data_IF_409950755419
#
_entry.id   IF_409950755419
#
_cell.length_a   1.000
_cell.length_b   1.000
_cell.length_c   1.000
_cell.angle_alpha   90.00
_cell.angle_beta   90.00
_cell.angle_gamma   90.00
#
_symmetry.space_group_name_H-M   'P 1'
#
loop_
_entity.id
_entity.type
_entity.pdbx_description
1 polymer ?
#
# COMPACT_ATOMS: atom_id res chain seq x y z
N UNK A 1 47.18 12.30 18.27
CA UNK A 1 46.19 11.71 17.19
C UNK A 1 46.09 12.23 16.30
N UNK A 2 46.86 11.94 14.93
CA UNK A 2 46.75 12.46 13.48
C UNK A 2 45.41 12.85 12.82
N UNK A 3 44.76 13.30 12.86
CA UNK A 3 43.12 13.42 11.76
C UNK A 3 43.31 12.79 11.18
N UNK A 4 42.62 11.43 10.55
CA UNK A 4 42.41 10.58 9.17
C UNK A 4 42.42 11.08 7.94
N UNK A 5 43.40 10.96 7.26
CA UNK A 5 43.46 11.14 6.38
C UNK A 5 42.43 11.66 5.06
N UNK A 6 41.45 10.73 5.10
CA UNK A 6 40.16 10.54 4.68
C UNK A 6 39.25 11.75 4.51
N UNK A 7 39.64 12.54 6.19
CA UNK A 7 38.30 14.08 6.23
C UNK A 7 39.40 14.76 5.68
N UNK A 8 40.74 14.86 5.87
CA UNK A 8 41.13 16.17 4.74
C UNK A 8 41.22 16.16 3.26
N UNK A 9 40.54 14.93 2.90
CA UNK A 9 40.25 15.35 1.41
C UNK A 9 38.53 15.84 1.31
N UNK A 10 37.70 15.75 2.13
CA UNK A 10 36.89 16.39 2.09
C UNK A 10 36.84 18.34 2.17
N UNK A 11 37.96 18.70 2.90
CA UNK A 11 38.13 19.63 2.93
C UNK A 11 38.45 20.93 1.62
N UNK A 12 38.93 19.88 0.32
CA UNK A 12 39.66 20.36 -0.72
C UNK A 12 38.32 21.03 -1.73
N UNK A 13 37.31 21.06 -1.03
CA UNK A 13 36.02 21.81 -1.77
C UNK A 13 35.54 23.55 -1.23
N UNK A 14 36.41 24.07 -0.32
CA UNK A 14 36.61 25.68 -0.30
C UNK A 14 35.09 25.80 0.42
N UNK A 15 34.55 25.05 1.51
CA UNK A 15 33.28 25.20 2.72
C UNK A 15 34.28 24.79 3.68
N UNK A 16 33.73 25.51 4.97
CA UNK A 16 34.43 25.53 6.23
C UNK A 16 33.63 24.61 6.99
N UNK A 17 34.53 23.36 6.26
CA UNK A 17 34.07 22.21 7.47
C UNK A 17 34.97 21.84 8.36
N UNK A 18 34.37 22.29 9.39
CA UNK A 18 34.25 21.94 10.98
C UNK A 18 34.67 20.43 11.31
N UNK A 19 35.67 20.24 12.10
CA UNK A 19 35.91 18.70 12.48
C UNK A 19 35.58 18.45 13.66
N UNK A 20 34.83 17.32 14.19
CA UNK A 20 33.87 17.19 15.46
C UNK A 20 35.11 16.71 16.01
N UNK A 21 35.15 16.72 17.11
CA UNK A 21 36.10 16.51 18.27
C UNK A 21 35.76 15.28 18.65
N UNK A 22 34.49 15.73 19.65
CA UNK A 22 33.36 14.92 21.11
C UNK A 22 31.74 15.88 20.60
N UNK A 23 31.27 14.33 20.87
CA UNK A 23 29.88 14.99 21.10
C UNK A 23 29.60 14.64 22.71
N UNK A 24 28.72 15.32 23.38
CA UNK A 24 27.70 14.77 24.65
C UNK A 24 26.61 15.36 24.27
N UNK A 25 26.00 14.28 24.81
CA UNK A 25 24.50 14.58 24.78
C UNK A 25 23.83 13.70 26.53
N UNK A 26 23.03 14.59 26.73
CA UNK A 26 22.32 14.21 28.15
C UNK A 26 20.62 14.67 28.10
N UNK A 27 20.09 13.75 28.53
CA UNK A 27 18.38 13.79 27.86
C UNK A 27 18.04 13.50 29.49
N UNK A 28 17.01 13.73 30.31
CA UNK A 28 16.04 13.95 31.10
C UNK A 28 15.22 13.73 30.35
N UNK A 29 13.95 12.81 30.35
CA UNK A 29 12.73 12.39 30.30
C UNK A 29 11.80 12.07 31.56
N UNK A 30 10.09 12.58 31.88
CA UNK A 30 9.37 12.43 33.37
C UNK A 30 8.34 12.26 32.39
N UNK A 31 7.48 11.38 32.82
CA UNK A 31 6.01 11.23 32.47
C UNK A 31 5.60 11.31 33.55
N UNK A 32 4.29 11.80 33.30
CA UNK A 32 3.51 11.84 34.94
C UNK A 32 1.63 11.37 34.09
N UNK A 33 1.90 10.14 34.13
CA UNK A 33 0.21 9.45 34.25
C UNK A 33 -0.87 10.05 33.97
N UNK A 34 -0.98 10.21 35.44
CA UNK A 34 -2.37 11.04 36.03
C UNK A 34 -2.76 12.38 35.38
N UNK A 35 -1.44 12.77 34.89
CA UNK A 35 -1.70 14.59 34.03
C UNK A 35 -1.83 14.10 32.31
N UNK A 36 -1.41 12.98 31.84
CA UNK A 36 -1.36 12.95 30.71
C UNK A 36 -0.43 13.97 30.08
N UNK A 37 0.87 13.97 30.69
CA UNK A 37 1.65 14.63 30.15
C UNK A 37 3.16 14.14 30.26
N UNK A 38 3.92 14.33 29.40
CA UNK A 38 5.20 14.27 29.06
C UNK A 38 5.99 15.63 28.90
N UNK A 39 7.29 15.52 29.85
CA UNK A 39 8.27 16.86 29.77
C UNK A 39 9.70 15.80 29.67
N UNK A 40 10.51 16.73 28.74
CA UNK A 40 11.66 16.41 28.32
C UNK A 40 13.09 17.28 28.16
N UNK A 41 14.00 17.41 28.88
CA UNK A 41 15.15 18.17 29.09
C UNK A 41 16.26 17.59 27.97
N UNK A 42 16.70 18.53 27.35
CA UNK A 42 18.19 17.31 26.52
C UNK A 42 19.07 18.63 26.21
N UNK A 43 20.27 18.39 26.68
CA UNK A 43 21.22 19.59 26.46
C UNK A 43 22.57 18.66 25.58
N UNK A 44 22.97 18.90 24.12
CA UNK A 44 23.91 18.60 23.90
C UNK A 44 25.31 19.85 23.46
N UNK A 45 26.45 19.19 23.40
CA UNK A 45 27.56 20.14 23.31
C UNK A 45 28.52 19.36 22.16
N UNK A 46 28.54 20.08 20.98
CA UNK A 46 29.76 19.59 20.60
C UNK A 46 30.74 20.02 19.99
N UNK A 47 31.75 19.21 20.35
CA UNK A 47 33.28 20.06 20.14
C UNK A 47 34.33 19.82 18.59
N UNK A 48 34.49 20.95 18.03
CA UNK A 48 35.27 21.09 17.28
C UNK A 48 36.53 20.98 17.61
N UNK A 49 37.77 20.57 16.75
CA UNK A 49 38.84 20.82 17.06
C UNK A 49 39.63 22.20 16.66
N UNK A 50 39.09 22.55 16.00
CA UNK A 50 39.31 24.02 14.69
C UNK A 50 38.18 24.99 14.60
N UNK A 51 37.55 24.63 15.79
CA UNK A 51 36.04 25.88 15.95
C UNK A 51 35.48 26.29 17.55
N UNK A 52 34.94 26.69 18.05
CA UNK A 52 33.99 27.23 19.06
C UNK A 52 33.11 25.66 19.15
N UNK A 53 32.36 25.13 20.21
CA UNK A 53 31.74 24.22 20.61
C UNK A 53 30.27 25.02 20.15
N UNK A 54 29.58 23.79 19.38
CA UNK A 54 27.97 24.11 19.40
C UNK A 54 27.47 23.59 20.77
N UNK A 55 26.59 24.17 21.10
CA UNK A 55 25.54 23.92 22.01
C UNK A 55 24.14 24.09 21.46
N UNK A 56 23.45 22.86 22.09
CA UNK A 56 21.87 22.70 21.82
C UNK A 56 21.31 22.89 23.21
N UNK A 57 20.61 23.10 23.68
CA UNK A 57 19.09 23.37 24.67
C UNK A 57 17.97 22.99 24.34
N UNK A 58 17.46 21.89 24.55
CA UNK A 58 15.72 21.74 24.59
C UNK A 58 14.83 21.37 25.50
N UNK A 59 13.59 21.72 25.54
CA UNK A 59 12.68 21.85 26.46
C UNK A 59 11.70 21.33 25.71
N UNK A 60 11.11 19.72 25.88
CA UNK A 60 9.67 19.60 25.09
C UNK A 60 8.68 19.41 26.31
N UNK A 61 7.75 19.55 25.82
CA UNK A 61 6.25 19.30 26.89
C UNK A 61 5.13 18.51 26.10
N UNK A 62 5.03 17.73 26.38
CA UNK A 62 3.67 17.07 25.69
C UNK A 62 2.25 16.75 26.52
N UNK A 63 1.25 16.68 25.89
CA UNK A 63 0.04 16.97 26.44
C UNK A 63 -0.94 16.23 26.04
N UNK A 64 -1.92 14.87 26.36
CA UNK A 64 -2.78 14.73 25.79
C UNK A 64 -4.32 14.59 26.35
N UNK A 65 -5.12 15.57 25.74
CA UNK A 65 -6.44 15.34 26.23
C UNK A 65 -7.32 15.01 25.83
N UNK A 66 -8.59 15.08 26.33
CA UNK A 66 -9.96 15.15 25.53
C UNK A 66 -10.96 16.48 25.59
N UNK A 67 -11.58 16.90 24.77
CA UNK A 67 -12.46 18.24 24.78
C UNK A 67 -13.76 17.80 24.21
N UNK A 68 -14.87 17.51 24.86
CA UNK A 68 -16.38 16.79 24.44
C UNK A 68 -16.27 15.66 24.23
N UNK A 69 -17.13 15.63 22.80
CA UNK A 69 -16.57 14.32 21.62
C UNK A 69 -15.13 14.36 21.19
N UNK A 70 -14.50 15.14 20.97
CA UNK A 70 -12.80 14.89 20.59
C UNK A 70 -12.15 13.98 21.38
N UNK A 71 -11.37 12.81 21.02
CA UNK A 71 -10.41 12.43 22.44
C UNK A 71 -9.48 12.49 21.69
N UNK A 72 -7.89 12.17 22.29
CA UNK A 72 -6.98 12.02 21.84
C UNK A 72 -6.05 13.44 21.03
N UNK A 73 -6.97 14.60 21.57
CA UNK A 73 -6.23 15.80 21.41
C UNK A 73 -4.54 16.00 21.92
N UNK A 74 -3.65 16.39 21.04
CA UNK A 74 -2.34 16.60 21.43
C UNK A 74 -2.06 17.79 21.63
N UNK A 75 -1.13 18.80 22.47
CA UNK A 75 -0.32 19.73 22.85
C UNK A 75 1.00 19.67 22.51
N UNK A 76 1.41 20.15 22.16
CA UNK A 76 3.51 20.11 22.42
C UNK A 76 3.35 21.72 22.32
N UNK A 77 4.87 21.28 23.29
CA UNK A 77 5.69 22.74 23.06
C UNK A 77 6.94 22.24 23.41
N UNK A 78 7.54 23.24 22.23
CA UNK A 78 9.23 23.17 22.23
C UNK A 78 9.80 24.05 22.65
N UNK A 79 11.21 24.19 23.50
CA UNK A 79 11.77 25.55 23.28
C UNK A 79 13.40 25.22 22.99
N UNK A 80 13.56 25.87 22.26
CA UNK A 80 15.14 25.25 21.88
C UNK A 80 16.06 26.68 21.67
N UNK A 81 17.12 26.40 22.51
CA UNK A 81 17.92 27.12 22.20
C UNK A 81 19.53 27.05 21.33
N UNK A 82 20.15 27.30 20.20
CA UNK A 82 21.20 26.45 19.59
C UNK A 82 22.11 27.42 19.34
N UNK A 83 23.58 27.32 20.35
CA UNK A 83 24.68 28.09 19.98
C UNK A 83 25.35 27.85 19.33
N UNK A 84 25.71 28.59 18.19
CA UNK A 84 26.56 28.09 16.60
C UNK A 84 28.17 28.56 17.02
N UNK A 85 28.85 27.72 16.33
CA UNK A 85 30.31 28.08 16.38
C UNK A 85 30.01 29.87 14.93
N UNK A 86 30.78 30.81 15.64
CA UNK A 86 30.61 31.93 14.91
C UNK A 86 29.93 32.58 15.47
N UNK A 87 28.97 32.49 16.42
CA UNK A 87 28.65 33.69 17.89
C UNK A 87 26.85 34.00 17.54
N UNK A 88 26.11 33.26 16.76
CA UNK A 88 25.05 33.24 16.67
C UNK A 88 24.09 32.40 17.69
N UNK A 89 23.47 33.19 18.22
CA UNK A 89 22.49 31.99 19.16
C UNK A 89 20.75 32.54 18.68
N UNK A 90 20.29 31.32 18.26
CA UNK A 90 18.77 31.03 18.04
C UNK A 90 18.13 30.31 19.01
N UNK A 91 17.28 31.23 19.42
CA UNK A 91 16.23 30.71 20.32
C UNK A 91 14.92 30.40 19.47
N UNK A 92 14.26 29.05 19.75
CA UNK A 92 12.71 29.00 19.24
C UNK A 92 11.94 28.90 19.94
N UNK A 93 10.96 29.14 19.86
CA UNK A 93 9.59 28.14 20.48
C UNK A 93 8.64 27.38 19.06
N UNK A 94 8.55 26.31 19.84
CA UNK A 94 7.45 25.81 18.87
C UNK A 94 6.22 25.53 19.52
N UNK A 95 5.09 25.35 19.37
CA UNK A 95 3.91 24.64 19.93
C UNK A 95 2.92 24.09 18.36
N UNK A 96 2.65 22.99 19.26
CA UNK A 96 1.36 21.93 18.04
C UNK A 96 0.48 21.79 18.70
N UNK A 97 -0.90 22.26 17.94
CA UNK A 97 -1.62 20.92 18.47
C UNK A 97 -2.40 19.80 17.14
N UNK A 98 -2.32 19.01 17.64
CA UNK A 98 -2.89 18.07 17.00
C UNK A 98 -4.72 17.21 17.53
N UNK A 99 -5.61 17.39 15.91
CA UNK A 99 -6.99 16.72 16.77
C UNK A 99 -7.27 16.21 16.02
N UNK A 100 -7.86 14.80 15.82
CA UNK A 100 -8.40 13.77 15.73
C UNK A 100 -9.74 14.25 15.37
N UNK A 101 -10.22 13.99 14.00
CA UNK A 101 -11.40 14.11 13.58
C UNK A 101 -12.29 12.87 12.98
N UNK A 102 -12.56 12.01 13.48
CA UNK A 102 -13.14 10.52 13.36
C UNK A 102 -12.08 9.73 13.66
N UNK A 103 -12.38 8.84 12.95
CA UNK A 103 -11.22 7.52 12.65
C UNK A 103 -10.08 7.67 12.02
N UNK A 104 -9.78 8.59 10.90
CA UNK A 104 -8.99 8.48 9.93
C UNK A 104 -8.77 9.72 9.59
N UNK A 105 -8.97 10.82 10.37
CA UNK A 105 -8.93 12.39 9.53
C UNK A 105 -7.72 13.62 11.03
N UNK A 106 -7.81 14.23 10.66
CA UNK A 106 -6.71 14.87 11.61
C UNK A 106 -6.46 16.47 11.06
N UNK A 107 -6.19 17.07 12.01
CA UNK A 107 -6.08 18.65 11.55
C UNK A 107 -4.78 18.73 12.63
N UNK A 108 -3.59 19.45 11.97
CA UNK A 108 -3.17 19.57 12.90
C UNK A 108 -2.36 21.33 12.64
N UNK A 109 -2.32 21.92 14.00
CA UNK A 109 -2.12 23.42 13.82
C UNK A 109 -0.36 23.50 14.08
N UNK A 110 0.43 24.17 13.72
CA UNK A 110 1.76 24.47 14.52
C UNK A 110 1.88 26.22 14.40
N UNK A 111 2.87 26.49 15.19
CA UNK A 111 3.67 27.68 15.46
C UNK A 111 5.16 27.70 15.60
N UNK A 112 5.72 28.20 15.26
CA UNK A 112 7.02 28.27 15.41
C UNK A 112 7.63 30.05 14.97
N UNK A 113 8.58 30.18 15.89
CA UNK A 113 8.96 31.50 16.20
C UNK A 113 10.39 31.51 16.74
N UNK A 114 11.01 32.45 16.02
CA UNK A 114 12.41 32.39 16.03
C UNK A 114 12.83 33.68 16.95
N UNK A 115 13.94 34.16 17.84
CA UNK A 115 14.24 35.46 17.68
C UNK A 115 15.15 35.83 16.70
N UNK A 116 15.24 36.02 15.46
CA UNK A 116 15.68 36.62 14.70
C UNK A 116 13.86 37.85 13.55
N UNK A 117 12.77 37.21 14.69
CA UNK A 117 12.06 37.98 13.87
C UNK A 117 10.99 36.73 12.84
N UNK A 118 11.42 35.87 12.50
CA UNK A 118 10.70 34.87 12.10
C UNK A 118 9.68 34.32 12.75
N UNK A 119 8.76 34.18 12.34
CA UNK A 119 7.06 33.18 12.43
C UNK A 119 6.62 32.83 11.60
N UNK A 120 6.19 30.98 11.79
CA UNK A 120 5.52 30.25 10.58
C UNK A 120 4.46 29.86 11.48
N UNK A 121 3.09 29.90 10.89
CA UNK A 121 2.21 29.25 11.21
C UNK A 121 1.99 28.33 10.03
N UNK A 122 1.01 27.31 10.38
CA UNK A 122 0.53 26.18 9.50
C UNK A 122 -0.45 25.41 10.14
N UNK A 123 -1.55 25.22 9.48
CA UNK A 123 -2.71 24.52 9.64
C UNK A 123 -2.74 23.26 8.48
N UNK A 124 -2.76 22.19 8.67
CA UNK A 124 -2.57 21.10 7.66
C UNK A 124 -4.05 20.06 8.17
N UNK A 125 -4.62 20.07 6.92
CA UNK A 125 -5.68 18.51 7.33
C UNK A 125 -5.24 17.70 6.44
N UNK A 126 -5.44 16.28 7.34
CA UNK A 126 -5.16 15.02 6.31
C UNK A 126 -6.53 14.03 6.86
N UNK A 127 -6.64 13.24 5.55
CA UNK A 127 -7.61 12.36 5.47
C UNK A 127 -7.06 11.22 5.05
N UNK A 128 -7.30 9.99 6.35
CA UNK A 128 -6.41 8.60 5.84
C UNK A 128 -7.75 7.24 5.68
N UNK A 129 -9.34 7.76 5.65
CA UNK A 129 -10.54 7.35 5.32
C UNK A 129 -10.35 6.04 4.03
N UNK A 130 -9.54 6.38 3.30
CA UNK A 130 -9.44 5.32 2.35
C UNK A 130 -7.91 4.88 2.54
N UNK A 131 -8.18 3.41 2.84
CA UNK A 131 -6.69 2.86 2.91
C UNK A 131 -5.56 2.72 1.72
N UNK A 132 -6.25 3.58 0.21
CA UNK A 132 -5.12 3.27 -0.53
C UNK A 132 -4.93 4.57 -0.89
N UNK A 133 -5.53 5.64 -0.26
CA UNK A 133 -5.77 6.37 -0.90
C UNK A 133 -5.79 7.69 0.23
N UNK A 134 -4.56 8.60 0.01
CA UNK A 134 -4.39 9.70 1.38
C UNK A 134 -4.31 10.95 0.54
N UNK A 135 -5.09 12.05 0.98
CA UNK A 135 -4.46 13.45 0.79
C UNK A 135 -4.85 14.19 2.19
N UNK A 136 -3.99 15.82 2.15
CA UNK A 136 -3.16 16.16 2.84
C UNK A 136 -3.85 17.98 2.16
N UNK A 137 -4.23 18.97 2.98
CA UNK A 137 -4.01 20.28 2.75
C UNK A 137 -3.24 20.96 3.91
N UNK A 138 -2.69 21.85 2.89
CA UNK A 138 -2.13 22.61 4.18
C UNK A 138 -2.31 24.36 3.86
N UNK A 139 -2.51 25.14 5.03
CA UNK A 139 -1.95 26.56 4.20
C UNK A 139 -1.53 27.35 5.72
N UNK A 140 -0.49 28.06 5.01
CA UNK A 140 0.94 28.47 5.65
C UNK A 140 0.87 30.04 5.71
N UNK A 141 1.33 30.73 6.85
CA UNK A 141 1.68 32.28 7.23
C UNK A 141 2.62 32.18 7.70
N UNK A 142 3.81 32.66 6.35
CA UNK A 142 5.24 33.01 7.28
C UNK A 142 5.27 34.01 7.31
N UNK A 143 6.13 34.90 8.33
CA UNK A 143 6.55 36.43 8.52
C UNK A 143 8.20 36.14 8.35
N UNK A 144 9.00 37.21 8.26
CA UNK A 144 10.43 37.39 8.66
C UNK A 144 10.31 38.52 8.39
N UNK A 145 12.26 39.26 8.67
CA UNK A 145 12.17 40.50 8.64
C UNK A 145 12.61 41.18 7.15
N UNK A 146 11.34 42.06 7.02
CA UNK A 146 11.62 42.84 5.56
C UNK A 146 9.89 41.99 4.82
N UNK A 147 9.31 41.26 5.24
CA UNK A 147 7.98 40.99 4.81
C UNK A 147 7.12 39.54 5.51
N UNK A 148 6.32 39.33 4.92
CA UNK A 148 5.35 38.14 4.97
C UNK A 148 4.96 37.30 3.53
N UNK A 149 4.45 36.20 3.94
CA UNK A 149 3.91 35.31 2.54
C UNK A 149 2.91 34.75 3.28
N UNK A 150 1.99 34.16 2.05
CA UNK A 150 0.86 33.05 2.53
C UNK A 150 1.39 31.94 1.83
N UNK A 151 1.10 30.84 2.13
CA UNK A 151 1.23 29.42 1.06
C UNK A 151 0.39 28.38 1.18
N UNK A 152 -0.21 27.97 0.27
CA UNK A 152 -1.52 26.83 0.25
C UNK A 152 -0.46 25.52 -0.41
N UNK A 153 -0.59 24.76 -0.04
CA UNK A 153 -0.40 23.24 -0.92
C UNK A 153 -1.76 22.04 -0.34
N UNK A 154 -1.33 21.11 -1.51
CA UNK A 154 -2.55 20.09 -1.22
C UNK A 154 -1.47 18.88 -2.01
N UNK A 155 -1.72 17.93 -1.37
CA UNK A 155 -1.23 16.65 -2.27
C UNK A 155 -2.01 15.41 -2.06
N UNK A 156 -2.36 14.82 -3.04
CA UNK A 156 -2.73 13.14 -3.19
C UNK A 156 -1.98 12.05 -3.65
N UNK A 157 -2.14 11.24 -2.65
CA UNK A 157 -1.27 9.51 -2.91
C UNK A 157 -2.19 8.24 -3.28
N UNK A 158 -2.33 8.18 -3.75
CA UNK A 158 -3.12 6.53 -3.92
C UNK A 158 -2.20 5.22 -4.85
N UNK A 159 -2.28 4.32 -3.43
CA UNK A 159 -1.86 3.23 -3.81
C UNK A 159 -2.60 2.09 -4.78
N UNK A 160 -1.90 1.67 -6.04
CA UNK A 160 -2.75 1.47 -6.86
C UNK A 160 -2.03 -0.02 -7.13
N UNK A 161 -2.48 -1.48 -7.46
CA UNK A 161 -2.47 -2.35 -7.77
C UNK A 161 -0.88 -2.78 -8.69
N UNK A 162 -0.93 -1.67 -9.72
CA UNK A 162 -0.06 -1.56 -10.49
C UNK A 162 1.78 -0.48 -10.53
N UNK A 163 1.27 0.11 -8.87
CA UNK A 163 2.27 1.52 -8.61
C UNK A 163 1.49 2.10 -7.56
N UNK A 164 2.19 2.99 -7.19
CA UNK A 164 1.97 4.59 -6.29
C UNK A 164 1.59 5.83 -7.61
N UNK A 165 0.49 6.51 -7.23
CA UNK A 165 0.60 7.72 -7.93
C UNK A 165 0.41 8.78 -7.00
N UNK A 166 1.02 9.77 -7.04
CA UNK A 166 0.90 10.71 -6.44
C UNK A 166 0.41 12.39 -7.20
N UNK A 167 -0.14 13.05 -7.14
CA UNK A 167 -0.01 15.09 -7.16
C UNK A 167 0.24 15.65 -6.20
N UNK A 168 0.89 16.22 -6.61
CA UNK A 168 0.95 17.67 -5.61
C UNK A 168 0.58 19.07 -6.28
N UNK A 169 0.38 20.16 -5.29
CA UNK A 169 0.17 21.49 -6.18
C UNK A 169 0.70 22.53 -4.92
N UNK A 170 1.53 23.20 -5.29
CA UNK A 170 1.96 24.04 -4.17
C UNK A 170 1.37 25.94 -4.51
N UNK A 171 0.98 26.58 -3.84
CA UNK A 171 0.28 28.32 -4.26
C UNK A 171 1.59 29.17 -3.63
N UNK A 172 1.91 29.95 -3.95
CA UNK A 172 2.87 31.00 -2.85
C UNK A 172 2.60 32.43 -3.77
N UNK A 173 1.34 33.14 -3.62
CA UNK A 173 0.97 34.28 -4.07
C UNK A 173 2.47 35.32 -4.21
N UNK A 174 2.58 35.98 -5.64
CA UNK A 174 3.72 37.23 -5.45
C UNK A 174 4.53 36.46 -5.87
N UNK A 175 4.86 34.90 -5.17
CA UNK A 175 6.15 33.98 -5.31
C UNK A 175 6.12 32.94 -6.73
N UNK A 176 5.94 32.22 -6.41
CA UNK A 176 5.32 30.54 -7.19
C UNK A 176 4.52 29.92 -6.61
N UNK A 177 3.89 29.27 -8.21
CA UNK A 177 3.01 27.83 -8.26
C UNK A 177 3.88 27.08 -8.50
N UNK A 178 3.89 25.44 -8.28
CA UNK A 178 3.63 24.59 -8.40
C UNK A 178 2.71 23.27 -8.78
N UNK A 179 3.11 22.05 -9.85
CA UNK A 179 1.96 21.40 -10.04
C UNK A 179 2.95 20.05 -9.98
N UNK A 180 3.10 19.45 -9.02
CA UNK A 180 4.43 17.94 -9.40
C UNK A 180 3.29 16.39 -9.44
N UNK A 181 3.35 15.67 -10.62
CA UNK A 181 3.17 14.57 -10.80
C UNK A 181 4.26 13.23 -10.24
N UNK A 182 4.06 12.09 -9.71
CA UNK A 182 4.63 11.12 -9.37
C UNK A 182 3.78 9.94 -9.89
N UNK A 183 4.99 9.22 -10.40
CA UNK A 183 4.62 7.35 -10.32
C UNK A 183 5.88 6.47 -9.88
N UNK A 184 5.43 5.91 -8.77
CA UNK A 184 6.57 5.08 -8.19
C UNK A 184 6.41 3.47 -8.35
N UNK A 185 6.84 2.86 -8.94
CA UNK A 185 6.62 1.26 -9.46
C UNK A 185 7.06 0.65 -9.60
N UNK A 186 7.49 -0.94 -10.05
CA UNK A 186 8.24 -1.81 -10.66
C UNK A 186 7.76 -2.47 -12.17
N UNK A 187 8.11 -2.89 -12.70
CA UNK A 187 8.12 -3.57 -14.24
C UNK A 187 9.26 -4.30 -14.40
N UNK A 188 8.40 -5.75 -14.18
CA UNK A 188 9.09 -7.46 -14.79
C UNK A 188 8.27 -7.70 -15.57
N UNK A 189 9.58 -8.31 -16.36
CA UNK A 189 9.11 -8.92 -17.53
C UNK A 189 9.84 -9.79 -17.68
N UNK A 190 9.60 -11.13 -17.95
CA UNK A 190 10.13 -12.97 -18.50
C UNK A 190 9.25 -12.95 -19.50
N UNK A 191 9.90 -14.51 -20.04
CA UNK A 191 9.18 -15.18 -21.50
C UNK A 191 7.73 -15.39 -21.66
N UNK A 192 7.13 -15.34 -19.65
CA UNK A 192 5.92 -15.68 -19.58
C UNK A 192 5.11 -14.32 -19.89
N UNK A 193 5.50 -13.10 -19.81
CA UNK A 193 4.84 -11.76 -19.80
C UNK A 193 5.51 -10.19 -19.37
N UNK A 194 5.06 -9.27 -18.97
CA UNK A 194 5.42 -8.82 -18.39
C UNK A 194 4.12 -7.94 -17.28
N UNK A 195 4.22 -7.30 -16.57
CA UNK A 195 3.40 -6.51 -15.25
C UNK A 195 4.29 -5.65 -14.57
N UNK A 196 3.07 -4.26 -14.43
CA UNK A 196 3.41 -2.84 -13.50
C UNK A 196 3.03 -3.50 -11.80
N UNK A 197 3.73 -3.33 -11.23
CA UNK A 197 3.84 -3.33 -9.99
C UNK A 197 4.09 -2.46 -8.61
N UNK A 198 3.32 -2.48 -7.36
CA UNK A 198 4.09 -1.67 -6.35
C UNK A 198 5.73 -1.75 -6.58
N UNK A 199 6.11 -0.68 -6.38
CA UNK A 199 7.70 -0.43 -5.79
C UNK A 199 8.28 -1.29 -5.10
N UNK A 200 9.14 -2.17 -5.71
CA UNK A 200 9.98 -3.08 -4.70
C UNK A 200 11.23 -3.01 -4.60
N UNK A 201 11.84 -3.30 -3.43
CA UNK A 201 13.76 -2.80 -3.57
C UNK A 201 14.20 -3.73 -4.40
N UNK A 202 15.32 -3.36 -4.69
CA UNK A 202 15.83 -3.95 -6.36
C UNK A 202 16.00 -6.06 -5.94
N UNK A 203 16.40 -5.83 -5.10
CA UNK A 203 17.09 -7.14 -4.44
C UNK A 203 15.42 -7.66 -3.76
N UNK A 204 14.55 -7.55 -3.93
CA UNK A 204 13.35 -8.38 -3.24
C UNK A 204 12.91 -9.24 -4.12
N UNK A 205 12.75 -10.65 -3.43
CA UNK A 205 12.17 -11.69 -4.56
C UNK A 205 11.11 -11.67 -5.07
N UNK A 206 10.54 -11.69 -6.72
CA UNK A 206 9.13 -11.68 -6.77
C UNK A 206 8.30 -12.79 -7.80
N UNK A 207 6.88 -12.61 -7.53
CA UNK A 207 6.90 -14.16 -8.23
C UNK A 207 5.52 -13.13 -9.38
N UNK A 208 5.71 -14.03 -10.37
CA UNK A 208 4.72 -13.60 -11.66
C UNK A 208 3.88 -14.47 -11.31
N UNK A 209 2.44 -13.78 -11.13
CA UNK A 209 1.59 -15.18 -11.39
C UNK A 209 0.58 -14.86 -12.97
N UNK A 210 0.55 -15.98 -13.13
CA UNK A 210 0.05 -15.92 -14.46
C UNK A 210 -1.62 -16.92 -14.60
N UNK A 211 -3.03 -16.20 -14.61
CA UNK A 211 -4.04 -16.78 -14.38
C UNK A 211 -4.44 -17.27 -15.77
N UNK A 212 -3.46 -17.57 -16.78
CA UNK A 212 -3.72 -17.78 -18.38
C UNK A 212 -4.88 -17.22 -18.96
N UNK A 213 -4.67 -15.85 -18.86
CA UNK A 213 -5.40 -14.70 -19.83
C UNK A 213 -6.42 -13.94 -18.54
N UNK A 214 -7.15 -14.60 -17.91
CA UNK A 214 -7.92 -14.03 -16.66
C UNK A 214 -7.32 -12.27 -16.16
N UNK A 215 -8.17 -11.59 -16.53
CA UNK A 215 -8.11 -10.37 -16.24
C UNK A 215 -8.53 -10.05 -15.01
N UNK A 216 -7.86 -9.24 -13.31
CA UNK A 216 -8.95 -8.35 -12.71
C UNK A 216 -8.86 -9.64 -11.47
N UNK A 217 -8.13 -10.65 -11.53
CA UNK A 217 -7.81 -11.84 -10.50
C UNK A 217 -6.92 -10.75 -9.28
N UNK A 218 -7.21 -10.10 -7.86
CA UNK A 218 -6.47 -9.99 -6.44
C UNK A 218 -5.80 -10.92 -6.59
N UNK A 219 -4.53 -10.35 -6.09
CA UNK A 219 -3.29 -11.04 -5.24
C UNK A 219 -2.81 -9.98 -4.34
N UNK A 220 -2.46 -11.60 -3.21
CA UNK A 220 -2.03 -11.27 -1.88
C UNK A 220 -2.88 -9.61 -1.60
N UNK A 221 -4.21 -9.71 -1.06
CA UNK A 221 -5.03 -8.73 -0.43
C UNK A 221 -4.55 -7.37 -1.50
N UNK A 222 -4.87 -7.52 -2.73
CA UNK A 222 -5.00 -6.17 -3.82
C UNK A 222 -3.10 -5.47 -3.97
N UNK A 223 -2.57 -6.02 -3.47
CA UNK A 223 -0.89 -5.99 -3.57
C UNK A 223 -0.76 -6.08 -5.27
N UNK A 224 -1.12 -6.90 -5.51
CA UNK A 224 -1.30 -7.05 -7.41
C UNK A 224 -2.39 -7.26 -7.76
N UNK A 225 -2.87 -7.14 -9.34
CA UNK A 225 -4.14 -7.28 -9.80
C UNK A 225 -3.47 -7.84 -11.01
N UNK A 226 -4.07 -9.28 -11.75
CA UNK A 226 -3.87 -9.50 -13.27
C UNK A 226 -4.15 -8.46 -13.84
N UNK A 227 -2.68 -8.19 -15.34
CA UNK A 227 -3.17 -7.19 -16.18
C UNK A 227 -4.07 -7.84 -17.30
N UNK A 228 -4.39 -7.10 -18.35
CA UNK A 228 -5.47 -8.06 -19.04
C UNK A 228 -4.70 -9.11 -20.01
N UNK A 229 -3.61 -9.21 -19.78
CA UNK A 229 -3.22 -10.59 -20.32
C UNK A 229 -2.89 -11.50 -19.09
N UNK A 230 -3.71 -11.37 -17.92
CA UNK A 230 -3.78 -12.73 -16.57
C UNK A 230 -2.47 -12.37 -16.18
N UNK A 231 -1.46 -11.55 -16.26
CA UNK A 231 -0.19 -11.63 -15.52
C UNK A 231 -0.56 -10.36 -14.25
N UNK A 232 0.36 -10.99 -13.04
CA UNK A 232 0.77 -9.96 -12.15
C UNK A 232 2.11 -9.95 -11.35
N UNK A 233 1.99 -9.07 -10.93
CA UNK A 233 3.70 -9.27 -10.15
C UNK A 233 3.07 -9.02 -8.95
N UNK A 234 3.95 -9.72 -8.08
CA UNK A 234 4.06 -9.52 -5.97
C UNK A 234 5.29 -9.71 -5.66
N UNK A 235 5.29 -9.04 -4.51
CA UNK A 235 6.36 -9.54 -3.65
C UNK A 235 6.07 -10.75 -2.90
N UNK A 236 7.35 -11.74 -3.13
CA UNK A 236 7.61 -12.90 -2.16
C UNK A 236 7.73 -12.69 -1.21
N UNK A 237 8.06 -11.60 -0.56
CA UNK A 237 8.64 -10.91 0.79
C UNK A 237 10.03 -11.10 0.99
N UNK A 238 10.86 -12.34 1.91
CA UNK A 238 11.78 -12.81 2.47
C UNK A 238 12.20 -13.78 1.55
N UNK A 239 13.84 -13.20 1.03
CA UNK A 239 14.66 -14.39 0.61
C UNK A 239 14.83 -15.63 0.98
N UNK A 240 14.82 -16.69 0.92
CA UNK A 240 15.64 -17.74 1.73
C UNK A 240 14.12 -18.15 2.89
N UNK A 241 13.09 -17.79 2.73
CA UNK A 241 12.38 -18.12 3.74
C UNK A 241 11.03 -18.53 2.60
N UNK A 242 10.10 -19.87 2.97
CA UNK A 242 8.83 -20.31 2.65
C UNK A 242 7.74 -18.48 2.89
N UNK A 243 7.40 -18.38 1.47
CA UNK A 243 6.76 -17.81 1.19
C UNK A 243 4.98 -17.82 0.78
N UNK A 244 4.03 -17.24 1.57
CA UNK A 244 2.89 -18.19 1.00
C UNK A 244 2.24 -16.98 0.24
N UNK A 245 1.53 -17.06 -1.41
CA UNK A 245 1.21 -16.03 -2.20
C UNK A 245 -0.43 -16.43 -2.15
N UNK A 246 -1.70 -15.70 -2.04
CA UNK A 246 -2.94 -15.98 -1.88
C UNK A 246 -3.70 -15.15 -3.15
N UNK A 247 -4.37 -16.08 -3.82
CA UNK A 247 -5.79 -15.24 -4.65
C UNK A 247 -6.64 -14.70 -3.21
N UNK A 248 -6.72 -13.33 -3.46
CA UNK A 248 -8.31 -12.92 -2.94
C UNK A 248 -9.65 -13.32 -3.10
N UNK A 249 -9.65 -14.59 -2.50
CA UNK A 249 -11.15 -15.14 -3.66
C UNK A 249 -12.81 -14.64 -2.84
N UNK A 250 -12.39 -13.52 -2.14
CA UNK A 250 -13.68 -12.90 -1.77
C UNK A 250 -13.87 -11.48 -2.47
N UNK A 251 -12.89 -11.09 -2.95
CA UNK A 251 -12.93 -9.85 -3.96
C UNK A 251 -13.03 -10.31 -5.40
N UNK A 252 -12.44 -11.34 -5.83
CA UNK A 252 -12.90 -12.02 -7.61
C UNK A 252 -14.09 -10.94 -7.74
N UNK A 253 -13.75 -10.79 -9.51
CA UNK A 253 -15.13 -10.27 -10.25
C UNK A 253 -16.25 -11.71 -9.80
N UNK A 254 -17.45 -11.29 -10.34
CA UNK A 254 -18.24 -12.39 -9.83
C UNK A 254 -18.47 -13.72 -11.07
N UNK A 255 -17.39 -13.43 -12.29
CA UNK A 255 -17.17 -13.87 -13.52
C UNK A 255 -16.34 -14.69 -13.34
N UNK A 256 -15.78 -14.17 -12.59
CA UNK A 256 -14.37 -15.64 -12.55
C UNK A 256 -14.36 -16.32 -11.17
N UNK A 257 -13.23 -17.59 -11.47
CA UNK A 257 -13.33 -18.54 -10.58
C UNK A 257 -12.11 -19.17 -10.86
N UNK A 258 -11.16 -19.69 -9.22
CA UNK A 258 -10.00 -20.11 -9.06
C UNK A 258 -9.97 -21.29 -8.38
N UNK A 259 -9.60 -22.25 -8.83
CA UNK A 259 -9.15 -23.54 -8.32
C UNK A 259 -8.00 -23.49 -7.07
N UNK A 260 -6.82 -22.91 -7.76
CA UNK A 260 -5.92 -23.16 -6.40
C UNK A 260 -5.43 -21.76 -6.32
N UNK A 261 -6.13 -20.84 -4.70
CA UNK A 261 -6.12 -19.98 -4.23
C UNK A 261 -4.52 -19.36 -3.44
N UNK A 262 -3.64 -20.52 -3.19
CA UNK A 262 -2.79 -20.83 -2.06
C UNK A 262 -1.49 -21.06 -3.39
N UNK A 263 -0.18 -20.86 -3.18
CA UNK A 263 1.08 -20.46 -3.28
C UNK A 263 2.15 -20.85 -2.43
N UNK A 264 2.95 -21.80 -2.27
CA UNK A 264 3.83 -21.74 -1.06
C UNK A 264 5.07 -21.81 -2.08
N UNK A 265 6.41 -21.04 -2.04
CA UNK A 265 7.45 -21.42 -2.69
C UNK A 265 8.60 -20.32 -1.55
N UNK A 266 9.80 -21.14 -2.13
CA UNK A 266 11.31 -20.11 -1.46
C UNK A 266 11.92 -19.45 -2.17
N UNK A 267 12.57 -18.46 -2.85
CA UNK A 267 13.02 -18.06 -3.56
C UNK A 267 14.29 -17.46 -2.91
N UNK A 268 15.37 -17.09 -4.04
CA UNK A 268 16.67 -16.73 -3.68
C UNK A 268 16.93 -15.11 -3.96
N UNK A 269 17.52 -14.19 -3.01
CA UNK A 269 17.77 -12.56 -3.27
C UNK A 269 17.61 -12.34 -4.92
N UNK A 270 16.69 -11.18 -5.16
CA UNK A 270 16.34 -10.85 -6.64
C UNK A 270 15.66 -11.58 -7.48
N UNK A 271 15.58 -12.55 -7.14
CA UNK A 271 14.89 -13.72 -8.34
C UNK A 271 13.42 -13.34 -8.17
N UNK A 272 12.85 -13.59 -9.83
CA UNK A 272 11.77 -13.65 -9.92
C UNK A 272 11.23 -15.27 -10.59
N UNK A 273 10.42 -15.40 -9.48
CA UNK A 273 9.35 -16.66 -9.37
C UNK A 273 8.28 -16.86 -10.59
N UNK A 274 8.07 -17.79 -11.34
CA UNK A 274 6.63 -18.17 -12.04
C UNK A 274 6.15 -18.73 -11.55
N UNK A 275 4.39 -18.70 -11.13
CA UNK A 275 3.56 -19.53 -10.76
C UNK A 275 2.27 -19.57 -11.68
N UNK A 276 1.93 -20.28 -12.30
CA UNK A 276 0.53 -20.65 -12.85
C UNK A 276 -0.58 -20.78 -11.83
N UNK A 277 -1.50 -20.10 -11.92
CA UNK A 277 -3.52 -20.60 -11.46
C UNK A 277 -4.06 -20.63 -12.26
N UNK A 278 -4.97 -21.69 -11.82
CA UNK A 278 -6.28 -22.39 -12.56
C UNK A 278 -7.46 -21.38 -12.61
N UNK A 279 -7.30 -20.65 -13.44
CA UNK A 279 -8.63 -18.89 -13.11
C UNK A 279 -9.07 -19.69 -14.37
N UNK A 280 -10.59 -19.25 -14.19
CA UNK A 280 -11.42 -19.27 -15.46
C UNK A 280 -12.55 -18.02 -15.39
N UNK A 281 -12.95 -17.48 -16.40
CA UNK A 281 -13.49 -16.15 -16.56
C UNK A 281 -15.05 -16.81 -17.17
N UNK A 282 -15.91 -16.65 -16.91
CA UNK A 282 -17.58 -17.12 -17.88
C UNK A 282 -18.68 -16.69 -16.54
N UNK A 283 -19.83 -17.36 -17.22
CA UNK A 283 -21.01 -17.99 -16.40
C UNK A 283 -20.47 -18.83 -15.22
N UNK A 284 -21.53 -18.57 -14.18
CA UNK A 284 -21.37 -19.81 -13.45
C UNK A 284 -22.89 -20.32 -13.51
N UNK A 285 -23.37 -21.48 -12.69
CA UNK A 285 -24.88 -22.09 -12.82
C UNK A 285 -24.86 -22.65 -11.98
N UNK A 286 -25.56 -22.88 -11.16
CA UNK A 286 -26.25 -24.02 -9.98
C UNK A 286 -27.24 -24.73 -10.52
N UNK A 287 -26.48 -25.93 -11.02
CA UNK A 287 -28.32 -26.81 -11.43
C UNK A 287 -28.01 -28.17 -10.81
N UNK A 288 -29.52 -28.81 -10.91
CA UNK A 288 -29.74 -30.63 -10.96
C UNK A 288 -29.30 -31.02 -12.62
N UNK A 289 -28.33 -32.15 -12.53
CA UNK A 289 -28.26 -32.51 -14.23
C UNK A 289 -29.64 -34.16 -14.12
N UNK A 290 -30.35 -34.14 -15.03
CA UNK A 290 -30.91 -35.19 -15.21
C UNK A 290 -30.95 -35.94 -16.41
N UNK A 291 -30.68 -37.12 -16.54
CA UNK A 291 -30.50 -37.79 -17.59
C UNK A 291 -31.84 -38.27 -18.40
N UNK A 292 -32.03 -38.64 -19.53
CA UNK A 292 -32.98 -38.51 -20.04
C UNK A 292 -34.11 -39.72 -19.59
N UNK A 293 -33.90 -40.41 -18.67
CA UNK A 293 -34.52 -41.56 -17.19
C UNK A 293 -34.80 -40.92 -16.34
N UNK A 294 -34.55 -39.82 -15.87
CA UNK A 294 -35.33 -38.53 -14.72
C UNK A 294 -33.84 -38.93 -14.03
N UNK A 295 -33.23 -39.93 -13.76
CA UNK A 295 -31.78 -40.06 -12.64
C UNK A 295 -30.84 -39.05 -12.82
N UNK A 296 -30.17 -39.13 -11.68
CA UNK A 296 -29.18 -38.32 -11.77
C UNK A 296 -27.52 -39.07 -12.05
N UNK A 297 -26.99 -38.29 -12.96
CA UNK A 297 -25.16 -38.87 -13.02
C UNK A 297 -24.71 -39.28 -11.78
N UNK A 298 -23.85 -40.22 -12.31
CA UNK A 298 -23.27 -40.65 -10.60
C UNK A 298 -22.45 -39.73 -10.18
N UNK A 299 -22.53 -39.51 -8.62
CA UNK A 299 -21.58 -38.51 -8.05
C UNK A 299 -19.98 -39.00 -8.41
N UNK A 300 -19.47 -37.21 -9.03
CA UNK A 300 -17.86 -37.41 -9.52
C UNK A 300 -17.74 -37.38 -10.68
N UNK A 301 -19.19 -37.60 -11.70
CA UNK A 301 -18.75 -36.86 -13.27
C UNK A 301 -18.58 -36.48 -13.80
N UNK A 302 -17.88 -36.14 -14.44
CA UNK A 302 -17.15 -34.59 -15.05
C UNK A 302 -17.97 -33.91 -15.81
N UNK A 303 -18.11 -32.45 -15.70
CA UNK A 303 -18.59 -31.58 -16.85
C UNK A 303 -17.51 -31.17 -17.47
N UNK A 304 -17.70 -31.33 -18.84
CA UNK A 304 -16.50 -30.64 -19.35
C UNK A 304 -16.77 -29.71 -20.74
N UNK A 305 -16.12 -28.99 -21.31
CA UNK A 305 -16.12 -28.04 -22.27
C UNK A 305 -16.15 -28.86 -23.16
N UNK A 306 -17.06 -29.09 -24.00
CA UNK A 306 -16.41 -30.39 -25.56
C UNK A 306 -15.64 -29.50 -26.52
N UNK A 307 -15.33 -28.04 -26.63
CA UNK A 307 -14.36 -27.61 -27.18
C UNK A 307 -13.08 -27.61 -26.97
N UNK A 308 -12.81 -27.17 -25.59
CA UNK A 308 -11.71 -27.10 -24.86
C UNK A 308 -11.12 -27.92 -24.12
N UNK A 309 -12.20 -29.02 -23.89
CA UNK A 309 -12.23 -29.90 -23.01
C UNK A 309 -11.91 -29.73 -21.57
N UNK A 310 -12.01 -28.41 -21.37
CA UNK A 310 -11.59 -28.09 -19.99
C UNK A 310 -12.75 -28.52 -18.93
N UNK A 311 -12.74 -28.85 -17.55
CA UNK A 311 -13.29 -29.10 -17.11
C UNK A 311 -14.25 -27.87 -16.56
N UNK A 312 -15.10 -27.76 -16.07
CA UNK A 312 -16.46 -26.84 -15.90
C UNK A 312 -16.87 -27.05 -14.67
N UNK A 313 -16.74 -28.26 -14.00
CA UNK A 313 -17.53 -28.51 -12.66
C UNK A 313 -17.76 -30.42 -12.58
N UNK A 314 -18.22 -30.56 -11.29
CA UNK A 314 -18.28 -32.22 -11.01
C UNK A 314 -19.58 -31.83 -10.41
N UNK A 315 -20.36 -33.06 -11.01
CA UNK A 315 -21.36 -33.45 -10.16
C UNK A 315 -21.04 -34.41 -8.96
N UNK A 316 -22.26 -33.35 -7.82
CA UNK A 316 -22.41 -34.18 -6.27
C UNK A 316 -23.52 -35.06 -6.21
N UNK A 317 -23.92 -34.77 -4.86
CA UNK A 317 -25.18 -35.84 -4.80
C UNK A 317 -26.52 -35.25 -5.45
N UNK A 318 -27.39 -36.34 -5.79
CA UNK A 318 -28.63 -35.79 -6.70
C UNK A 318 -28.18 -35.51 -7.68
N UNK A 319 -27.03 -35.39 -8.48
CA UNK A 319 -27.18 -34.42 -9.30
C UNK A 319 -27.05 -32.96 -9.40
N UNK A 320 -26.87 -32.96 -8.30
CA UNK A 320 -26.02 -31.01 -8.16
C UNK A 320 -25.16 -31.04 -8.81
N UNK A 321 -25.01 -29.72 -9.80
CA UNK A 321 -23.35 -29.41 -9.86
C UNK A 321 -23.33 -27.99 -9.87
N UNK A 322 -22.05 -27.45 -9.74
CA UNK A 322 -21.88 -25.97 -9.84
C UNK A 322 -20.99 -26.76 -10.90
N UNK A 323 -21.56 -25.23 -12.02
CA UNK A 323 -20.60 -25.09 -13.10
C UNK A 323 -20.52 -23.45 -13.31
N UNK A 324 -19.18 -23.84 -13.91
CA UNK A 324 -17.94 -22.30 -13.80
C UNK A 324 -17.60 -21.87 -14.96
N UNK A 325 -16.92 -21.00 -15.12
CA UNK A 325 -16.12 -20.52 -16.42
C UNK A 325 -16.96 -20.77 -18.16
N UNK A 326 -18.02 -20.77 -17.92
CA UNK A 326 -18.76 -21.11 -18.76
C UNK A 326 -18.99 -20.07 -19.88
N UNK A 327 -18.06 -19.84 -21.41
CA UNK A 327 -18.73 -18.80 -22.30
C UNK A 327 -19.92 -18.58 -22.84
N UNK A 328 -20.20 -17.73 -23.31
CA UNK A 328 -21.98 -17.49 -24.16
C UNK A 328 -21.45 -18.21 -25.33
N UNK A 329 -20.37 -19.13 -25.88
CA UNK A 329 -20.43 -19.93 -27.12
C UNK A 329 -20.42 -21.36 -26.71
N UNK A 330 -20.34 -21.78 -25.45
CA UNK A 330 -19.70 -22.81 -24.58
C UNK A 330 -21.60 -23.62 -24.11
N UNK A 331 -22.39 -22.58 -23.71
CA UNK A 331 -23.52 -22.86 -23.17
C UNK A 331 -24.08 -24.29 -23.82
N UNK A 332 -24.04 -24.54 -25.30
CA UNK A 332 -24.47 -25.52 -25.73
C UNK A 332 -23.65 -26.93 -26.12
N UNK A 333 -22.64 -26.60 -25.64
CA UNK A 333 -21.29 -27.56 -26.29
C UNK A 333 -20.69 -28.29 -24.95
N UNK A 334 -21.35 -28.22 -23.26
CA UNK A 334 -20.91 -29.27 -22.14
C UNK A 334 -21.40 -30.38 -22.51
N UNK A 335 -20.25 -31.10 -22.25
CA UNK A 335 -20.47 -32.60 -21.84
C UNK A 335 -20.46 -33.13 -20.43
N UNK A 336 -20.81 -34.62 -20.19
CA UNK A 336 -21.11 -35.12 -18.82
C UNK A 336 -20.03 -36.26 -19.13
N UNK A 337 -19.00 -36.60 -18.60
CA UNK A 337 -18.14 -37.74 -18.94
C UNK A 337 -18.29 -38.65 -17.44
N UNK A 338 -18.74 -40.13 -17.44
CA UNK A 338 -18.37 -41.18 -16.39
C UNK A 338 -17.47 -42.12 -16.99
N UNK A 339 -16.51 -43.12 -15.71
CA UNK A 339 -16.06 -44.27 -16.55
C UNK A 339 -14.64 -44.27 -18.04
N UNK A 340 -14.57 -43.08 -18.13
CA UNK A 340 -13.56 -42.87 -19.23
C UNK A 340 -14.53 -42.44 -20.17
N UNK A 341 -15.64 -41.97 -20.48
CA UNK A 341 -16.31 -41.90 -21.66
C UNK A 341 -17.67 -40.54 -21.37
N UNK A 342 -17.16 -39.90 -22.83
CA UNK A 342 -18.82 -38.88 -22.55
C UNK A 342 -20.38 -39.71 -22.62
N UNK A 343 -20.89 -39.32 -21.67
CA UNK A 343 -22.78 -39.87 -21.46
C UNK A 343 -23.79 -39.28 -22.37
N UNK A 344 -23.34 -38.11 -21.75
CA UNK A 344 -24.88 -37.37 -22.60
C UNK A 344 -24.07 -35.59 -22.64
N UNK A 345 -24.75 -34.99 -23.29
CA UNK A 345 -24.52 -33.65 -23.55
C UNK A 345 -25.51 -32.54 -22.59
N UNK A 346 -25.39 -31.74 -22.05
CA UNK A 346 -25.93 -30.64 -21.48
C UNK A 346 -25.86 -29.36 -22.63
N UNK A 347 -27.35 -28.83 -22.15
CA UNK A 347 -27.44 -27.34 -23.08
C UNK A 347 -27.93 -26.20 -21.80
N UNK A 348 -27.44 -25.60 -21.46
CA UNK A 348 -27.67 -24.83 -20.56
C UNK A 348 -28.95 -23.70 -21.23
N UNK A 349 -29.86 -23.15 -20.49
CA UNK A 349 -31.01 -22.40 -20.81
C UNK A 349 -30.48 -20.78 -20.90
N UNK A 350 -31.21 -20.04 -21.79
CA UNK A 350 -30.39 -18.94 -21.90
C UNK A 350 -30.64 -17.90 -20.77
N UNK A 351 -31.34 -18.37 -19.70
CA UNK A 351 -31.17 -17.25 -18.43
C UNK A 351 -31.17 -18.48 -17.02
N UNK A 352 -29.49 -17.81 -16.54
CA UNK A 352 -29.15 -18.32 -16.00
C UNK A 352 -28.75 -17.70 -14.23
N UNK A 353 -30.04 -17.06 -14.06
CA UNK A 353 -30.48 -16.01 -13.25
C UNK A 353 -30.05 -17.44 -11.74
N UNK A 354 -28.92 -17.39 -10.63
CA UNK A 354 -28.81 -17.73 -9.84
C UNK A 354 -30.02 -17.58 -8.57
N UNK A 355 -30.67 -16.91 -8.66
CA UNK A 355 -31.38 -16.11 -7.49
C UNK A 355 -32.72 -16.61 -7.64
N UNK A 356 -33.11 -17.52 -8.50
CA UNK A 356 -34.16 -18.28 -8.59
C UNK A 356 -34.27 -19.91 -8.03
N UNK A 357 -32.85 -19.89 -7.54
CA UNK A 357 -32.22 -21.34 -7.05
C UNK A 357 -31.92 -22.17 -7.77
N UNK A 358 -31.17 -23.67 -7.73
CA UNK A 358 -30.83 -24.06 -8.52
C UNK A 358 -31.62 -24.71 -10.06
N UNK A 359 -30.88 -24.69 -10.92
CA UNK A 359 -31.82 -24.97 -12.47
C UNK A 359 -31.83 -26.52 -12.38
N UNK A 360 -33.02 -26.69 -13.40
CA UNK A 360 -33.19 -28.10 -13.95
C UNK A 360 -32.24 -28.00 -15.10
N UNK A 361 -30.99 -29.22 -15.52
CA UNK A 361 -30.28 -29.60 -16.17
C UNK A 361 -30.04 -30.30 -16.79
N UNK A 362 -31.45 -30.86 -17.96
CA UNK A 362 -31.50 -31.89 -18.77
C UNK A 362 -30.08 -32.09 -19.36
N UNK A 363 -29.89 -33.39 -19.37
CA UNK A 363 -28.58 -34.07 -19.89
C UNK A 363 -28.89 -35.19 -21.18
N UNK A 364 -29.05 -34.60 -22.56
CA UNK A 364 -29.42 -36.32 -23.87
C UNK A 364 -27.96 -35.78 -24.35
#
# INVERSE_FOLDING_TARGET
LSMPEYLQLRTRDGGDVWHEKQSYTVTYSQSVPVLNMSASLSASRLNYWDATSNNNYMLSLNKSFSLGSLQGISASLSLSRNQYTGGGNQNQVYVSFSIPWGDSRQVNYSLQKDNQGSMQQTVNYSDFHNPDTSWNISAGHNRYDGGSSNSFSGSIQSRLPWGQAGADATLQPGQYSSLGLSWYGSVTATAHGAAFSQSMAGNEPRVMIDTGGVAGVPVNGNSGVTNHFGVAVVSAGSSYRRSNISVDVDSLPEDVDVRNSVISQVLTEGAVGYRKIDASQGEQVLGHIRLADGKSPPFGAQVTDGKSGRITGMVGDDGLAYLTGISKEDRQALEVSWSGRTQCRLTLPDNTDLSQGPLLLPCR
#
